data_IF_337848898038
#
_entry.id   IF_337848898038
#
_cell.length_a   1.000
_cell.length_b   1.000
_cell.length_c   1.000
_cell.angle_alpha   90.00
_cell.angle_beta   90.00
_cell.angle_gamma   90.00
#
_symmetry.space_group_name_H-M   'P 1'
#
loop_
_entity.id
_entity.type
_entity.pdbx_description
1 polymer ?
#
# COMPACT_ATOMS: atom_id res chain seq x y z
N UNK A 1 -35.86 64.34 32.19
CA UNK A 1 -36.95 65.06 31.13
C UNK A 1 -36.19 66.38 30.89
N UNK A 2 -36.37 66.56 29.49
CA UNK A 2 -36.85 66.25 28.15
C UNK A 2 -35.69 65.52 27.08
N UNK A 3 -36.06 63.84 26.55
CA UNK A 3 -37.07 64.03 25.11
C UNK A 3 -35.85 64.43 23.97
N UNK A 4 -35.66 64.23 22.72
CA UNK A 4 -36.07 62.89 22.29
C UNK A 4 -34.82 62.90 21.15
N UNK A 5 -35.09 61.44 20.52
CA UNK A 5 -34.19 61.37 19.21
C UNK A 5 -34.83 61.80 17.93
N UNK A 6 -33.38 62.31 17.01
CA UNK A 6 -34.26 61.51 15.84
C UNK A 6 -32.53 60.91 14.88
N UNK A 7 -32.63 60.34 13.98
CA UNK A 7 -31.93 59.09 13.19
C UNK A 7 -31.73 59.35 11.61
N UNK A 8 -31.06 59.71 10.90
CA UNK A 8 -30.98 59.54 9.49
C UNK A 8 -29.63 59.31 9.00
N UNK A 9 -28.90 58.02 8.67
CA UNK A 9 -27.81 58.04 8.30
C UNK A 9 -27.47 58.57 6.66
N UNK A 10 -26.24 58.67 6.36
CA UNK A 10 -26.12 58.30 4.39
C UNK A 10 -24.51 58.03 4.24
N UNK A 11 -24.53 56.94 4.09
CA UNK A 11 -23.13 56.04 3.61
C UNK A 11 -22.32 56.75 2.57
N UNK A 12 -20.83 57.16 3.32
CA UNK A 12 -19.46 56.37 2.64
C UNK A 12 -19.58 57.08 0.88
N UNK A 13 -17.92 56.78 1.17
CA UNK A 13 -16.77 56.40 1.41
C UNK A 13 -15.93 57.26 1.62
N UNK A 14 -14.72 56.56 2.72
CA UNK A 14 -13.64 57.18 2.70
C UNK A 14 -12.42 56.31 1.63
N UNK A 15 -11.68 56.66 1.24
CA UNK A 15 -10.66 56.11 0.22
C UNK A 15 -9.69 55.46 0.64
N UNK A 16 -9.84 53.76 1.42
CA UNK A 16 -9.13 53.07 1.64
C UNK A 16 -7.83 53.00 0.89
N UNK A 17 -6.82 53.64 1.18
CA UNK A 17 -5.71 53.21 0.57
C UNK A 17 -4.82 51.59 1.24
N UNK A 18 -5.08 50.86 -0.34
CA UNK A 18 -5.17 49.78 -0.21
C UNK A 18 -3.50 49.22 -0.05
N UNK A 19 -2.78 48.39 0.95
CA UNK A 19 -1.85 48.14 1.65
C UNK A 19 -1.32 46.86 0.25
N UNK A 20 -0.47 47.08 -0.50
CA UNK A 20 -0.42 45.83 -1.20
C UNK A 20 0.18 45.10 -0.02
N UNK A 21 -0.77 43.79 -0.49
CA UNK A 21 -0.58 42.38 0.35
C UNK A 21 1.08 41.82 -0.17
N UNK A 22 2.04 41.88 0.55
CA UNK A 22 3.29 41.61 -0.13
C UNK A 22 2.86 40.15 -0.13
N UNK A 23 2.38 39.45 -1.29
CA UNK A 23 2.55 38.07 -1.43
C UNK A 23 3.66 37.52 -1.08
N UNK A 24 3.62 36.36 -0.12
CA UNK A 24 4.88 36.04 0.72
C UNK A 24 4.98 34.97 -1.28
N UNK A 25 6.22 35.60 -1.55
CA UNK A 25 6.82 34.13 -2.22
C UNK A 25 7.18 33.21 -1.27
N UNK A 26 6.80 32.06 -1.99
CA UNK A 26 6.89 30.58 -1.52
C UNK A 26 8.52 30.30 -0.77
N UNK A 27 8.55 30.53 0.38
CA UNK A 27 10.53 30.40 0.98
C UNK A 27 11.30 29.78 -0.55
N UNK A 28 11.75 30.34 -0.84
CA UNK A 28 12.88 29.66 -1.84
C UNK A 28 14.14 29.10 -0.92
N UNK A 29 13.18 27.72 -0.51
CA UNK A 29 13.74 27.12 0.34
C UNK A 29 14.69 26.41 -0.43
N UNK A 30 16.23 26.72 -0.49
CA UNK A 30 16.88 25.84 -1.53
C UNK A 30 16.88 24.30 -1.24
N UNK A 31 16.17 23.52 -1.99
CA UNK A 31 16.31 21.85 -2.31
C UNK A 31 17.78 21.62 -2.08
N UNK A 32 18.07 20.80 -1.18
CA UNK A 32 18.91 20.58 -0.78
C UNK A 32 19.68 19.26 -2.29
N UNK A 33 20.88 19.72 -2.03
CA UNK A 33 21.16 18.57 -3.17
C UNK A 33 20.91 16.79 -2.99
N UNK A 34 20.24 16.75 -2.05
CA UNK A 34 20.15 15.40 -0.73
C UNK A 34 18.64 15.27 -1.46
N UNK A 35 17.95 16.22 -0.90
CA UNK A 35 16.29 16.14 -1.93
C UNK A 35 16.15 16.00 -3.17
N UNK A 36 16.96 16.85 -3.77
CA UNK A 36 16.73 16.76 -5.68
C UNK A 36 17.31 15.57 -6.18
N UNK A 37 18.52 14.89 -5.73
CA UNK A 37 19.41 13.40 -6.08
C UNK A 37 18.94 12.21 -4.71
N UNK A 38 18.47 12.45 -3.97
CA UNK A 38 18.25 11.10 -3.22
C UNK A 38 17.22 10.46 -3.24
N UNK A 39 17.90 9.20 -3.09
CA UNK A 39 16.30 8.07 -3.08
C UNK A 39 15.37 8.38 -2.75
N UNK A 40 13.85 8.25 -3.74
CA UNK A 40 12.79 8.71 -2.90
C UNK A 40 12.79 8.53 -1.58
N UNK A 41 11.72 9.53 -0.48
CA UNK A 41 11.55 9.18 0.68
C UNK A 41 10.87 7.72 0.96
N UNK A 42 9.93 6.87 0.46
CA UNK A 42 9.45 5.63 0.21
C UNK A 42 9.54 4.55 -0.98
N UNK A 43 10.05 3.58 -1.33
CA UNK A 43 9.81 2.74 -1.98
C UNK A 43 9.41 1.30 -1.56
N UNK A 44 8.78 0.33 -2.38
CA UNK A 44 8.19 -0.83 -2.22
C UNK A 44 8.53 -1.43 -3.42
N UNK A 45 9.26 -2.37 -3.30
CA UNK A 45 9.76 -3.34 -4.21
C UNK A 45 9.36 -4.96 -4.19
N UNK A 46 8.20 -5.71 -4.56
CA UNK A 46 7.69 -6.88 -4.64
C UNK A 46 8.32 -7.81 -5.99
N UNK A 47 9.09 -8.85 -5.50
CA UNK A 47 9.40 -9.87 -6.75
C UNK A 47 8.94 -11.08 -6.20
N UNK A 48 7.44 -11.69 -7.37
CA UNK A 48 7.44 -13.24 -6.99
C UNK A 48 8.28 -14.01 -8.26
N UNK A 49 8.95 -15.21 -7.58
CA UNK A 49 9.77 -15.39 -8.47
C UNK A 49 10.19 -16.88 -7.94
N UNK A 50 11.04 -17.61 -8.77
CA UNK A 50 11.50 -18.86 -8.21
C UNK A 50 10.83 -19.92 -7.71
N UNK A 51 9.88 -20.11 -8.57
CA UNK A 51 8.71 -21.33 -8.68
C UNK A 51 9.64 -22.77 -7.90
N UNK A 52 8.97 -23.55 -6.96
CA UNK A 52 9.67 -24.87 -6.83
C UNK A 52 8.27 -25.46 -6.50
N UNK A 53 8.27 -26.76 -7.21
CA UNK A 53 7.40 -28.02 -6.92
C UNK A 53 7.89 -28.99 -5.54
N UNK A 54 7.45 -29.17 -4.70
CA UNK A 54 7.36 -29.90 -3.46
C UNK A 54 6.62 -31.08 -3.08
N UNK A 55 6.88 -31.80 -2.66
CA UNK A 55 5.99 -33.07 -2.30
C UNK A 55 6.02 -34.13 -3.34
N UNK A 56 4.63 -35.59 -3.20
CA UNK A 56 4.85 -36.30 -4.12
C UNK A 56 3.52 -37.18 -4.39
N UNK A 57 2.93 -37.24 -5.38
CA UNK A 57 1.69 -37.46 -6.23
C UNK A 57 0.31 -36.70 -4.85
N UNK A 58 -0.42 -36.98 -4.60
CA UNK A 58 -1.36 -35.94 -4.34
C UNK A 58 -1.20 -34.78 -3.14
N UNK A 59 0.23 -35.14 -2.43
CA UNK A 59 0.25 -33.81 -1.84
C UNK A 59 1.54 -33.01 -2.14
N UNK A 60 1.52 -32.83 -3.72
CA UNK A 60 2.53 -32.06 -4.29
C UNK A 60 1.78 -30.84 -4.35
N UNK A 61 2.42 -29.18 -4.43
CA UNK A 61 2.40 -28.32 -4.08
C UNK A 61 3.41 -27.16 -5.12
N UNK A 62 3.24 -26.40 -5.35
CA UNK A 62 4.24 -25.19 -6.36
C UNK A 62 4.66 -23.98 -5.00
N UNK A 63 5.03 -23.51 -4.61
CA UNK A 63 5.58 -22.18 -3.85
C UNK A 63 6.43 -21.69 -4.57
N UNK A 64 6.14 -20.35 -4.06
CA UNK A 64 7.14 -19.43 -4.58
C UNK A 64 7.91 -18.42 -3.98
N UNK A 65 9.49 -17.99 -4.66
CA UNK A 65 9.91 -16.60 -3.48
C UNK A 65 9.28 -16.13 -3.69
N UNK A 66 8.56 -15.20 -2.45
CA UNK A 66 8.32 -13.45 -2.51
C UNK A 66 9.74 -12.54 -1.80
N UNK A 67 10.21 -11.80 -2.61
CA UNK A 67 10.99 -11.02 -2.59
C UNK A 67 10.49 -9.69 -2.14
N UNK A 68 10.98 -8.51 -1.23
CA UNK A 68 10.15 -7.68 -0.41
C UNK A 68 11.38 -6.92 -0.10
N UNK A 69 11.35 -5.88 -0.93
CA UNK A 69 12.21 -4.72 -0.64
C UNK A 69 11.91 -2.87 -0.25
N UNK A 70 12.12 -2.62 1.01
CA UNK A 70 10.97 -1.41 1.13
C UNK A 70 12.13 -0.75 2.29
N UNK A 71 11.91 0.67 2.21
CA UNK A 71 11.80 1.62 3.35
C UNK A 71 10.60 2.23 4.19
N UNK A 72 9.33 1.94 3.72
CA UNK A 72 8.08 2.19 4.76
C UNK A 72 8.02 1.25 6.10
N UNK A 73 7.40 2.48 6.91
CA UNK A 73 7.92 2.17 8.06
C UNK A 73 7.06 0.95 8.73
N UNK A 74 5.57 0.99 7.93
CA UNK A 74 4.68 -0.21 8.03
C UNK A 74 5.63 -1.55 8.29
N UNK A 75 6.62 -1.70 7.60
CA UNK A 75 7.32 -2.85 7.74
C UNK A 75 8.21 -2.58 8.38
N UNK A 76 8.69 -4.32 9.07
CA UNK A 76 9.72 -4.33 10.23
C UNK A 76 11.10 -4.36 9.45
N UNK A 77 11.26 -5.35 8.28
CA UNK A 77 12.51 -5.79 7.55
C UNK A 77 12.67 -4.74 6.33
N UNK A 78 14.16 -4.06 6.00
CA UNK A 78 14.20 -3.15 4.81
C UNK A 78 13.99 -4.38 3.75
N UNK A 79 14.78 -6.14 3.79
CA UNK A 79 14.31 -6.85 3.05
C UNK A 79 14.37 -7.98 3.62
N UNK A 80 13.12 -8.96 3.08
CA UNK A 80 12.85 -10.08 2.94
C UNK A 80 12.39 -10.72 2.14
N UNK A 81 13.21 -12.17 1.93
CA UNK A 81 12.55 -13.64 1.56
C UNK A 81 12.09 -14.63 2.21
N UNK A 82 10.93 -14.48 1.85
CA UNK A 82 9.49 -15.47 2.52
C UNK A 82 9.21 -16.80 1.21
N UNK A 83 8.58 -17.68 1.24
CA UNK A 83 7.95 -18.94 0.25
C UNK A 83 6.73 -18.90 0.68
N UNK A 84 5.93 -18.77 -0.15
CA UNK A 84 4.47 -19.09 -0.23
C UNK A 84 3.92 -19.78 -1.57
N UNK A 85 2.84 -20.53 -1.04
CA UNK A 85 1.98 -21.37 -2.30
C UNK A 85 0.55 -20.69 -2.11
N UNK A 86 0.21 -20.77 -2.94
CA UNK A 86 -0.80 -20.33 -3.62
C UNK A 86 -2.18 -20.31 -2.68
N UNK A 87 -2.12 -21.42 -2.28
CA UNK A 87 -3.31 -21.66 -0.48
C UNK A 87 -3.09 -21.13 0.04
N UNK A 88 -1.80 -20.62 0.88
CA UNK A 88 -1.06 -19.54 1.39
C UNK A 88 -1.75 -17.93 0.61
N UNK A 89 -1.64 -17.74 -0.10
CA UNK A 89 -2.39 -16.75 -0.67
C UNK A 89 -3.93 -16.23 -0.33
N UNK A 90 -4.53 -17.60 -0.84
CA UNK A 90 -6.37 -17.69 -0.41
C UNK A 90 -6.73 -17.43 0.73
N UNK A 91 -5.91 -17.43 1.86
CA UNK A 91 -6.13 -17.55 3.75
C UNK A 91 -5.57 -16.42 3.90
N UNK A 92 -4.55 -15.46 2.81
CA UNK A 92 -4.56 -14.20 3.03
C UNK A 92 -4.94 -13.31 2.39
N UNK A 93 -5.57 -13.49 1.47
CA UNK A 93 -6.80 -12.61 0.48
C UNK A 93 -8.21 -12.52 2.33
N UNK A 94 -8.57 -13.82 2.40
CA UNK A 94 -9.69 -14.22 3.38
C UNK A 94 -9.37 -13.32 4.13
N UNK A 95 -8.10 -13.17 4.98
CA UNK A 95 -8.25 -12.47 6.04
C UNK A 95 -7.93 -11.11 5.81
N UNK A 96 -7.48 -10.20 5.11
CA UNK A 96 -7.58 -9.27 4.64
C UNK A 96 -8.70 -8.52 4.54
N UNK A 97 -10.02 -9.37 3.91
CA UNK A 97 -10.80 -9.13 3.50
C UNK A 97 -11.88 -9.10 4.87
N UNK A 98 -11.88 -9.63 5.95
CA UNK A 98 -11.93 -9.55 7.12
C UNK A 98 -11.96 -8.66 8.02
N UNK A 99 -10.66 -8.25 7.49
CA UNK A 99 -9.82 -7.22 8.61
C UNK A 99 -10.19 -5.80 8.12
N UNK A 100 -10.68 -5.50 6.68
CA UNK A 100 -10.84 -4.07 6.00
C UNK A 100 -12.31 -4.25 5.18
N UNK A 101 -13.07 -3.63 5.82
CA UNK A 101 -14.36 -3.81 4.76
C UNK A 101 -14.36 -2.78 3.87
N UNK A 102 -13.34 -1.51 4.15
CA UNK A 102 -13.26 -0.21 3.40
C UNK A 102 -12.68 -0.52 2.25
N UNK A 103 -11.83 -1.89 2.22
CA UNK A 103 -10.84 -1.93 0.76
C UNK A 103 -11.19 -2.91 -0.05
N UNK A 104 -11.38 -2.61 -0.97
CA UNK A 104 -11.77 -3.73 -1.96
C UNK A 104 -10.36 -5.11 -2.17
N UNK A 105 -10.30 -6.02 -2.15
CA UNK A 105 -9.46 -6.95 -2.28
C UNK A 105 -9.23 -7.00 -3.59
N UNK A 106 -8.42 -7.16 -4.33
CA UNK A 106 -8.23 -7.45 -5.87
C UNK A 106 -8.28 -9.23 -5.73
N UNK A 107 -9.07 -9.71 -6.87
CA UNK A 107 -8.57 -11.04 -7.05
C UNK A 107 -7.15 -11.77 -6.87
N UNK A 108 -6.76 -13.04 -6.81
CA UNK A 108 -6.12 -13.91 -7.41
C UNK A 108 -6.19 -15.12 -8.57
N UNK A 109 -5.31 -15.07 -9.03
CA UNK A 109 -5.05 -15.45 -10.14
C UNK A 109 -5.89 -16.96 -10.29
N UNK A 110 -6.53 -16.83 -11.19
CA UNK A 110 -7.46 -18.14 -11.39
C UNK A 110 -7.37 -19.33 -10.76
N UNK A 111 -8.10 -20.04 -10.11
CA UNK A 111 -7.82 -21.76 -9.61
C UNK A 111 -7.47 -23.13 -11.13
N UNK A 112 -6.49 -23.05 -10.98
CA UNK A 112 -6.50 -24.64 -12.10
C UNK A 112 -6.33 -25.39 -11.89
N UNK A 113 -7.64 -26.31 -12.00
CA UNK A 113 -8.12 -27.44 -11.77
C UNK A 113 -7.13 -28.35 -12.72
N UNK A 114 -6.76 -28.26 -13.71
CA UNK A 114 -6.13 -29.12 -14.59
C UNK A 114 -4.68 -29.16 -14.98
N UNK A 115 -3.83 -29.82 -15.23
CA UNK A 115 -2.39 -29.81 -15.68
C UNK A 115 -1.76 -28.57 -14.22
N UNK A 116 -2.27 -28.26 -13.49
CA UNK A 116 -1.07 -27.32 -12.17
C UNK A 116 -0.25 -27.10 -12.08
N UNK A 117 0.58 -27.99 -12.83
CA UNK A 117 2.08 -27.96 -12.63
C UNK A 117 2.82 -27.81 -14.44
N UNK A 118 2.21 -27.67 -15.21
CA UNK A 118 3.19 -26.85 -16.32
C UNK A 118 3.28 -25.63 -16.25
N UNK A 119 4.20 -25.55 -16.77
CA UNK A 119 5.39 -23.87 -16.91
C UNK A 119 4.55 -22.65 -16.99
N UNK A 120 3.63 -22.52 -17.78
CA UNK A 120 2.87 -21.85 -18.33
C UNK A 120 1.76 -21.65 -17.23
N UNK A 121 0.80 -22.51 -16.47
CA UNK A 121 0.04 -22.21 -15.29
C UNK A 121 0.80 -22.20 -14.09
N UNK A 122 2.35 -22.50 -13.75
CA UNK A 122 3.45 -21.83 -12.65
C UNK A 122 3.66 -20.32 -12.90
N UNK A 123 4.09 -20.05 -14.01
CA UNK A 123 4.14 -18.52 -14.67
C UNK A 123 3.37 -18.01 -14.56
N UNK A 124 1.92 -18.49 -15.16
CA UNK A 124 0.46 -17.24 -15.13
C UNK A 124 0.24 -17.14 -13.45
N UNK A 125 0.54 -18.12 -12.81
CA UNK A 125 -0.04 -17.59 -11.77
C UNK A 125 1.35 -17.00 -10.65
N UNK A 126 2.43 -17.09 -11.46
CA UNK A 126 3.81 -16.35 -10.68
C UNK A 126 3.25 -14.41 -10.88
N UNK A 127 2.86 -14.59 -12.17
CA UNK A 127 2.92 -13.28 -12.32
C UNK A 127 1.57 -12.43 -11.96
N UNK A 128 0.12 -13.49 -11.43
CA UNK A 128 -0.87 -12.82 -11.09
C UNK A 128 -0.68 -12.70 -9.79
N UNK A 129 0.22 -13.35 -8.54
CA UNK A 129 0.50 -13.63 -7.60
C UNK A 129 1.07 -11.99 -7.02
N UNK A 130 2.51 -11.68 -8.20
CA UNK A 130 3.43 -10.28 -7.68
C UNK A 130 2.32 -9.52 -8.15
N UNK A 131 1.10 -9.37 -8.92
CA UNK A 131 0.34 -7.87 -9.15
C UNK A 131 -0.70 -7.81 -8.30
N UNK A 132 -0.87 -9.08 -7.40
CA UNK A 132 -1.89 -9.51 -6.20
C UNK A 132 -1.22 -8.57 -5.06
N UNK A 133 -0.09 -8.97 -4.80
CA UNK A 133 0.73 -8.50 -4.23
C UNK A 133 0.99 -6.88 -4.05
N UNK A 134 1.76 -6.46 -5.23
CA UNK A 134 2.07 -5.02 -5.62
C UNK A 134 0.77 -4.09 -5.00
N UNK A 135 -0.47 -4.69 -5.24
CA UNK A 135 -1.44 -3.77 -5.41
C UNK A 135 -2.02 -3.44 -3.73
N UNK A 136 -2.05 -5.48 -2.97
CA UNK A 136 -2.18 -5.21 -1.33
C UNK A 136 -1.01 -4.30 -0.69
N UNK A 137 -0.12 -4.93 -0.83
CA UNK A 137 1.39 -4.29 0.13
C UNK A 137 1.25 -2.73 -0.07
N UNK A 138 1.40 -2.34 -1.47
CA UNK A 138 1.47 -1.01 -1.32
C UNK A 138 0.42 -0.32 -0.86
N UNK A 139 -1.18 -0.86 -0.54
CA UNK A 139 -2.26 -0.35 -0.10
C UNK A 139 -1.63 0.67 1.03
N UNK A 140 -2.17 2.06 0.99
CA UNK A 140 -1.95 2.42 2.65
C UNK A 140 -2.64 1.66 4.18
N UNK A 141 -4.13 2.30 3.19
CA UNK A 141 -5.02 1.37 4.69
C UNK A 141 -4.83 0.22 5.22
N UNK A 142 -4.30 -0.78 4.21
CA UNK A 142 -3.96 -2.36 4.54
C UNK A 142 -2.38 -2.20 4.88
N UNK A 143 -1.52 -1.00 5.01
CA UNK A 143 -0.35 -1.53 5.54
C UNK A 143 -0.51 -0.50 7.34
N UNK A 144 -1.06 0.38 7.51
CA UNK A 144 -1.70 0.75 8.90
C UNK A 144 -2.53 0.19 9.63
N UNK A 145 -3.38 -0.74 8.79
CA UNK A 145 -5.06 -1.46 9.09
C UNK A 145 -4.63 -2.89 9.29
N UNK A 146 -3.86 -3.95 8.41
CA UNK A 146 -3.85 -5.25 8.92
C UNK A 146 -2.49 -5.77 9.30
N UNK A 147 -2.59 -6.51 10.45
CA UNK A 147 -1.64 -7.16 11.39
C UNK A 147 -1.14 -8.14 10.09
N UNK A 148 -1.63 -8.72 9.77
CA UNK A 148 -1.11 -10.09 8.47
C UNK A 148 -0.75 -9.92 7.37
N UNK A 149 -0.83 -8.67 6.89
CA UNK A 149 -0.07 -7.51 5.68
C UNK A 149 1.61 -7.80 5.72
N UNK A 150 1.73 -7.11 6.33
CA UNK A 150 4.01 -7.59 7.04
C UNK A 150 4.18 -8.94 7.27
N UNK A 151 3.53 -9.63 7.93
CA UNK A 151 3.83 -10.91 8.73
C UNK A 151 3.97 -11.96 7.22
N UNK A 152 2.83 -11.94 5.88
CA UNK A 152 2.69 -12.47 5.03
C UNK A 152 3.95 -12.32 4.35
N UNK A 153 4.92 -11.01 4.27
CA UNK A 153 5.92 -11.13 2.88
C UNK A 153 7.32 -10.57 3.81
N UNK A 154 7.06 -11.03 5.09
CA UNK A 154 8.21 -10.92 5.60
C UNK A 154 8.66 -11.42 6.84
N UNK A 155 7.60 -12.35 7.55
CA UNK A 155 7.76 -13.83 8.53
C UNK A 155 8.39 -15.22 7.62
N UNK A 156 9.49 -15.62 7.30
CA UNK A 156 9.41 -17.07 6.95
C UNK A 156 8.47 -18.11 7.78
N UNK A 157 7.97 -18.19 8.59
CA UNK A 157 7.73 -19.01 9.57
C UNK A 157 5.69 -18.45 9.69
N UNK A 158 5.11 -17.27 9.00
CA UNK A 158 3.84 -17.46 8.76
C UNK A 158 2.88 -18.59 8.94
N UNK A 159 2.32 -18.81 9.41
CA UNK A 159 1.26 -19.93 9.94
C UNK A 159 -0.21 -19.48 9.39
N UNK A 160 -1.25 -19.93 9.06
CA UNK A 160 -2.11 -19.47 8.69
C UNK A 160 -3.23 -19.81 10.01
N UNK A 161 -3.20 -20.58 11.23
CA UNK A 161 -3.53 -20.82 12.00
C UNK A 161 -3.40 -19.78 13.21
N UNK A 162 -2.26 -19.05 12.98
CA UNK A 162 -1.92 -17.60 13.78
C UNK A 162 -2.90 -16.50 13.74
N UNK A 163 -3.67 -16.97 12.64
CA UNK A 163 -4.30 -15.41 12.13
C UNK A 163 -5.99 -15.61 11.52
#
# INVERSE_FOLDING_TARGET
MASDQDNSGLDAPGSQFHRPILQSMPDTRQQSFDEIYGPPENFLEIEVRNPRTHGMGRHMYTDYEILCRTNIPAFKLRQSSVRRRYSDFEYFRDILERESARVTIPPLPGKVFTNRFSDDVIEGRRAGLEKFLKIVVGHPLLQTGSKVLAAFVQDPNWDRNAW
#
